data_IF_555899952815
#
_entry.id   IF_555899952815
#
_cell.length_a   1.000
_cell.length_b   1.000
_cell.length_c   1.000
_cell.angle_alpha   90.00
_cell.angle_beta   90.00
_cell.angle_gamma   90.00
#
_symmetry.space_group_name_H-M   'P 1'
#
loop_
_entity.id
_entity.type
_entity.pdbx_description
1 polymer ?
#
# COMPACT_ATOMS: atom_id res chain seq x y z
N UNK A 1 -6.53 -8.75 -26.58
CA UNK A 1 -4.95 -9.03 -27.43
C UNK A 1 -4.53 -10.20 -27.05
N UNK A 2 -4.22 -10.99 -27.41
CA UNK A 2 -3.83 -12.75 -27.11
C UNK A 2 -2.55 -12.66 -26.34
N UNK A 3 -2.33 -12.02 -25.21
CA UNK A 3 -0.93 -12.98 -24.48
C UNK A 3 -0.84 -14.29 -24.52
N UNK A 4 0.16 -15.17 -24.76
CA UNK A 4 0.68 -16.10 -24.00
C UNK A 4 0.72 -15.73 -22.65
N UNK A 5 -0.13 -16.74 -21.88
CA UNK A 5 0.11 -16.88 -20.47
C UNK A 5 1.00 -16.93 -19.90
N UNK A 6 2.48 -17.12 -20.38
CA UNK A 6 4.03 -16.68 -20.02
C UNK A 6 4.00 -15.80 -20.35
N UNK A 7 4.09 -14.74 -20.82
CA UNK A 7 4.46 -13.25 -21.21
C UNK A 7 3.16 -12.47 -20.01
N UNK A 8 2.03 -12.92 -20.06
CA UNK A 8 1.19 -12.10 -19.00
C UNK A 8 1.63 -12.28 -17.52
N UNK A 9 1.97 -13.87 -17.31
CA UNK A 9 2.54 -13.97 -15.88
C UNK A 9 4.07 -13.42 -16.05
N UNK A 10 4.94 -13.27 -16.67
CA UNK A 10 5.99 -12.39 -16.34
C UNK A 10 5.89 -11.24 -16.33
N UNK A 11 5.22 -10.24 -16.86
CA UNK A 11 4.48 -8.97 -16.64
C UNK A 11 4.17 -8.77 -15.33
N UNK A 12 3.08 -9.88 -14.85
CA UNK A 12 2.33 -9.58 -12.91
C UNK A 12 3.52 -9.77 -12.41
N UNK A 13 4.32 -10.82 -12.50
CA UNK A 13 5.63 -10.88 -11.47
C UNK A 13 6.61 -9.65 -11.54
N UNK A 14 6.83 -9.10 -12.93
CA UNK A 14 7.94 -7.80 -12.82
C UNK A 14 6.92 -6.87 -12.07
N UNK A 15 5.73 -6.48 -12.15
CA UNK A 15 4.84 -5.97 -11.42
C UNK A 15 4.80 -6.05 -10.00
N UNK A 16 4.51 -6.99 -9.69
CA UNK A 16 4.67 -7.84 -8.06
C UNK A 16 6.46 -7.09 -7.82
N UNK A 17 7.37 -7.66 -8.10
CA UNK A 17 8.75 -7.85 -7.60
C UNK A 17 9.26 -6.13 -7.97
N UNK A 18 8.53 -5.19 -9.19
CA UNK A 18 8.74 -4.27 -9.14
C UNK A 18 8.21 -3.37 -8.15
N UNK A 19 7.04 -3.67 -7.80
CA UNK A 19 6.07 -2.88 -6.48
C UNK A 19 7.18 -3.11 -5.21
N UNK A 20 7.69 -4.36 -4.96
CA UNK A 20 8.70 -4.60 -3.54
C UNK A 20 9.84 -4.19 -3.59
N UNK A 21 10.96 -4.33 -4.66
CA UNK A 21 11.94 -3.77 -5.01
C UNK A 21 12.27 -2.15 -5.20
N UNK A 22 11.40 -1.13 -5.64
CA UNK A 22 11.06 0.19 -6.02
C UNK A 22 11.12 0.39 -4.21
N UNK A 23 10.13 -0.06 -3.71
CA UNK A 23 9.80 0.29 -2.38
C UNK A 23 11.26 0.18 -1.59
N UNK A 24 11.62 -1.09 -1.64
CA UNK A 24 13.03 -1.32 -0.40
C UNK A 24 14.20 -0.37 -0.87
N UNK A 25 14.57 -0.05 -2.16
CA UNK A 25 15.51 0.69 -2.59
C UNK A 25 15.17 2.25 -2.26
N UNK A 26 13.68 2.70 -2.23
CA UNK A 26 12.98 4.06 -1.88
C UNK A 26 13.51 3.97 -1.16
N UNK A 27 13.41 3.29 -0.17
CA UNK A 27 13.60 3.61 1.82
C UNK A 27 14.96 4.48 1.86
N UNK A 28 15.40 3.89 1.43
CA UNK A 28 17.20 4.47 1.31
C UNK A 28 17.26 5.97 0.96
N UNK A 29 16.34 6.37 0.42
CA UNK A 29 16.92 7.95 0.07
C UNK A 29 15.25 8.78 0.42
N UNK A 30 14.86 8.41 1.35
CA UNK A 30 13.29 8.76 1.69
C UNK A 30 13.26 10.06 2.73
N UNK A 31 13.21 10.63 2.22
CA UNK A 31 13.25 12.54 3.16
C UNK A 31 14.57 12.79 2.65
N UNK A 32 15.89 12.33 2.02
CA UNK A 32 17.27 12.64 1.47
C UNK A 32 16.70 14.13 0.46
N UNK A 33 17.56 15.06 0.40
CA UNK A 33 17.81 16.14 -0.88
C UNK A 33 17.89 15.18 -2.07
N UNK A 34 17.93 15.25 -3.35
CA UNK A 34 18.02 14.97 -4.44
C UNK A 34 19.54 15.29 -4.70
N UNK A 35 20.37 16.24 -4.44
CA UNK A 35 21.64 16.30 -4.39
C UNK A 35 22.42 15.85 -3.22
N UNK A 36 22.13 15.19 -2.49
CA UNK A 36 22.64 14.72 -1.34
C UNK A 36 22.53 12.84 -1.36
N UNK A 37 21.25 12.83 -1.73
CA UNK A 37 21.82 11.04 -2.15
C UNK A 37 23.07 10.52 -3.06
N UNK A 38 23.87 10.04 -2.21
CA UNK A 38 24.96 9.33 -2.73
C UNK A 38 25.53 8.25 -1.99
N UNK A 39 25.65 6.98 -2.55
CA UNK A 39 25.73 5.56 -2.19
C UNK A 39 24.49 5.03 -1.28
N UNK A 40 22.97 5.58 -1.44
CA UNK A 40 22.07 4.82 -0.58
C UNK A 40 22.79 4.73 0.79
N UNK A 41 23.15 5.16 1.24
CA UNK A 41 23.50 5.20 2.90
C UNK A 41 22.31 4.87 3.94
N UNK A 42 22.89 4.74 4.76
CA UNK A 42 21.82 4.04 6.02
C UNK A 42 21.45 5.79 6.73
N UNK A 43 20.16 5.90 6.71
CA UNK A 43 19.79 7.46 7.62
C UNK A 43 18.79 6.79 8.59
N UNK A 44 18.69 8.16 9.45
CA UNK A 44 18.02 7.40 10.50
C UNK A 44 16.73 7.52 10.31
N UNK A 45 15.92 7.45 9.43
CA UNK A 45 14.85 6.88 8.93
C UNK A 45 14.69 5.25 8.57
N UNK A 46 15.51 5.53 7.50
CA UNK A 46 15.75 3.53 7.03
C UNK A 46 16.81 3.08 7.76
N UNK A 47 16.87 3.26 8.84
CA UNK A 47 17.56 2.57 9.72
C UNK A 47 16.63 1.44 10.92
N UNK A 48 15.35 2.31 10.65
CA UNK A 48 14.18 1.52 11.44
C UNK A 48 13.89 0.20 10.60
N UNK A 49 14.22 -0.17 9.66
CA UNK A 49 13.81 -1.19 8.42
C UNK A 49 15.20 -2.10 8.44
N UNK A 50 14.86 -3.85 8.53
CA UNK A 50 16.14 -4.70 8.26
C UNK A 50 16.55 -4.12 6.91
N UNK A 51 17.98 -4.97 6.23
CA UNK A 51 18.59 -4.32 5.04
C UNK A 51 17.84 -5.28 4.08
N UNK A 52 16.83 -4.19 2.88
CA UNK A 52 16.55 -5.23 1.77
C UNK A 52 14.88 -4.89 2.09
N UNK A 53 14.24 -4.94 3.63
CA UNK A 53 13.05 -4.61 4.03
C UNK A 53 12.29 -3.55 3.39
N UNK A 54 11.15 -4.03 2.77
CA UNK A 54 10.13 -2.50 2.16
C UNK A 54 9.20 -2.23 3.21
N UNK A 55 8.41 -1.12 2.62
CA UNK A 55 7.44 -0.16 4.29
C UNK A 55 6.08 -0.65 3.92
N UNK A 56 5.10 0.48 4.47
CA UNK A 56 3.64 0.65 4.23
C UNK A 56 3.32 0.23 2.70
N UNK A 57 4.16 0.50 1.57
CA UNK A 57 3.42 0.87 0.07
C UNK A 57 3.53 -0.52 -0.14
N UNK A 58 4.63 -1.87 0.07
CA UNK A 58 4.08 -3.08 -0.13
C UNK A 58 3.32 -3.67 0.46
N UNK A 59 3.43 -3.65 2.03
CA UNK A 59 2.66 -4.35 2.89
C UNK A 59 1.34 -3.92 2.80
N UNK A 60 0.61 -2.92 2.55
CA UNK A 60 -0.39 -2.33 1.95
C UNK A 60 -1.15 -2.85 0.85
N UNK A 61 -0.04 -3.12 -0.04
CA UNK A 61 -0.25 -3.57 -1.60
C UNK A 61 -0.59 -4.97 -1.18
N UNK A 62 -0.18 -5.93 -0.37
CA UNK A 62 -0.37 -7.28 -0.32
C UNK A 62 -1.68 -7.51 0.06
N UNK A 63 -2.34 -6.57 1.11
CA UNK A 63 -3.38 -6.01 1.63
C UNK A 63 -4.66 -6.49 1.16
N UNK A 64 -4.04 -5.52 0.06
CA UNK A 64 -5.14 -5.68 -1.30
C UNK A 64 -5.11 -6.68 -2.27
N UNK A 65 -4.10 -7.58 -2.43
CA UNK A 65 -4.52 -8.68 -3.06
C UNK A 65 -4.83 -9.95 -2.17
N UNK A 66 -4.85 -10.12 -0.70
CA UNK A 66 -5.37 -10.50 0.00
C UNK A 66 -7.15 -10.17 -0.24
N UNK A 67 -7.79 -9.23 0.07
CA UNK A 67 -9.16 -8.74 0.04
C UNK A 67 -9.77 -9.23 -1.27
N UNK A 68 -8.94 -8.94 -2.60
CA UNK A 68 -9.09 -9.28 -4.05
C UNK A 68 -9.39 -10.64 -3.93
N UNK A 69 -8.62 -11.69 -3.65
CA UNK A 69 -8.82 -12.91 -3.67
C UNK A 69 -10.08 -14.06 -2.54
N UNK A 70 -10.10 -13.26 -0.90
CA UNK A 70 -10.96 -13.46 0.04
C UNK A 70 -12.35 -13.06 -0.14
N UNK A 71 -12.27 -11.70 -0.88
CA UNK A 71 -13.28 -11.03 -0.88
C UNK A 71 -13.80 -9.92 -1.58
N UNK A 72 -13.35 -10.49 -3.06
CA UNK A 72 -13.36 -10.03 -4.25
C UNK A 72 -13.48 -8.21 -4.63
N UNK A 73 -12.74 -8.04 -3.52
CA UNK A 73 -12.32 -6.15 -3.40
C UNK A 73 -13.00 -5.48 -2.20
N UNK A 74 -14.10 -6.24 -1.09
CA UNK A 74 -14.97 -5.40 -0.45
C UNK A 74 -14.05 -5.09 0.21
N UNK A 75 -14.61 -3.53 0.82
CA UNK A 75 -13.69 -2.12 1.30
C UNK A 75 -13.64 -2.82 2.95
N UNK A 76 -14.58 -3.11 3.29
CA UNK A 76 -14.40 -3.49 4.83
C UNK A 76 -14.19 -4.97 4.88
N UNK A 77 -14.00 -5.79 4.76
CA UNK A 77 -12.38 -6.71 4.39
C UNK A 77 -10.89 -6.16 4.58
N UNK A 78 -11.20 -5.20 3.78
CA UNK A 78 -9.41 -4.39 3.54
C UNK A 78 -9.76 -3.52 5.14
N UNK A 79 -10.56 -2.79 5.06
CA UNK A 79 -10.63 -1.97 6.36
C UNK A 79 -10.03 -2.80 7.56
N UNK A 80 -10.64 -3.76 7.57
CA UNK A 80 -9.78 -5.01 8.84
C UNK A 80 -8.31 -5.42 8.56
N UNK A 81 -8.45 -5.98 7.85
CA UNK A 81 -7.14 -6.15 7.33
C UNK A 81 -5.84 -5.05 7.58
N UNK A 82 -6.21 -4.09 6.90
CA UNK A 82 -5.60 -2.03 7.33
C UNK A 82 -5.21 -2.48 8.40
N UNK A 83 -6.32 -1.81 9.21
CA UNK A 83 -6.43 -2.16 11.06
C UNK A 83 -5.36 -3.42 11.83
N UNK A 84 -5.84 -4.74 11.71
CA UNK A 84 -5.32 -5.47 11.96
C UNK A 84 -3.51 -5.42 11.91
N UNK A 85 -3.24 -4.79 10.40
CA UNK A 85 -1.82 -5.17 10.09
C UNK A 85 -1.28 -3.61 10.80
N UNK A 86 -1.91 -2.69 10.89
CA UNK A 86 -1.20 -1.64 11.94
C UNK A 86 -1.15 -2.23 13.51
N UNK A 87 -1.88 -2.73 13.56
CA UNK A 87 -2.50 -3.03 14.90
C UNK A 87 -0.78 -4.24 15.16
N UNK A 88 -0.70 -4.45 14.39
CA UNK A 88 -0.09 -5.93 14.84
C UNK A 88 1.00 -6.82 13.79
N UNK A 89 1.33 -5.52 12.34
CA UNK A 89 2.28 -6.25 11.43
C UNK A 89 1.73 -7.38 10.26
N UNK A 90 3.19 -8.13 9.82
CA UNK A 90 2.80 -9.24 9.48
C UNK A 90 3.62 -10.17 10.67
N UNK A 91 3.04 -10.95 11.63
CA UNK A 91 3.88 -11.64 12.42
C UNK A 91 4.87 -12.94 11.76
N UNK A 92 4.29 -13.21 10.94
CA UNK A 92 4.87 -14.30 10.05
C UNK A 92 6.14 -13.76 9.00
N UNK A 93 6.45 -12.39 9.49
CA UNK A 93 7.33 -11.67 8.99
C UNK A 93 8.44 -11.34 10.17
N UNK A 94 7.95 -11.55 11.14
CA UNK A 94 8.74 -11.45 12.22
C UNK A 94 8.22 -9.38 13.07
N UNK A 95 6.97 -9.03 12.28
CA UNK A 95 6.66 -7.27 12.19
C UNK A 95 5.64 -7.85 13.95
N UNK A 96 5.91 -6.59 14.19
CA UNK A 96 5.23 -6.39 15.45
C UNK A 96 3.79 -5.40 15.52
N UNK A 97 3.93 -4.70 15.00
CA UNK A 97 3.05 -3.41 14.24
C UNK A 97 3.44 -2.87 12.60
N UNK A 98 2.36 -2.44 11.87
CA UNK A 98 2.63 -1.88 10.77
C UNK A 98 3.46 -0.68 11.00
N UNK A 99 5.06 -0.28 9.79
CA UNK A 99 5.58 0.85 10.24
C UNK A 99 4.86 1.16 8.92
N UNK A 100 5.58 2.93 8.87
CA UNK A 100 5.55 3.62 7.96
C UNK A 100 4.58 4.53 7.78
N UNK A 101 3.52 4.28 8.29
CA UNK A 101 2.32 4.93 8.42
C UNK A 101 2.00 6.40 8.70
N UNK A 102 1.63 6.77 7.40
CA UNK A 102 1.06 8.48 7.77
C UNK A 102 -0.13 8.60 9.38
N UNK A 103 0.18 9.88 9.88
CA UNK A 103 -0.74 10.19 10.95
C UNK A 103 -2.08 10.06 10.58
N UNK A 104 -2.57 10.60 9.24
CA UNK A 104 -3.84 10.89 9.04
C UNK A 104 -4.52 9.21 8.56
N UNK A 105 -3.70 7.91 8.37
CA UNK A 105 -4.50 7.01 8.21
C UNK A 105 -4.36 5.85 9.45
N UNK A 106 -3.50 6.70 10.56
CA UNK A 106 -4.30 6.34 11.97
C UNK A 106 -5.50 6.45 12.45
N UNK A 107 -5.54 7.80 11.94
CA UNK A 107 -6.78 8.45 12.11
C UNK A 107 -8.10 8.24 12.02
N UNK A 108 -8.24 7.96 10.76
CA UNK A 108 -8.60 7.35 9.90
C UNK A 108 -9.16 5.83 10.30
N UNK A 109 -8.38 5.46 9.76
CA UNK A 109 -8.35 3.71 10.82
C UNK A 109 -8.94 3.65 12.44
N UNK A 110 -8.64 4.20 13.64
CA UNK A 110 -9.10 4.13 14.57
C UNK A 110 -10.36 5.18 15.06
N UNK A 111 -10.78 5.55 13.69
CA UNK A 111 -11.96 6.38 13.73
C UNK A 111 -13.18 5.55 13.94
N UNK A 112 -13.99 6.07 15.14
CA UNK A 112 -15.43 5.44 15.06
C UNK A 112 -16.36 4.90 13.65
N UNK A 113 -16.43 3.61 13.77
CA UNK A 113 -17.47 3.46 12.35
C UNK A 113 -16.35 3.33 11.06
N UNK A 114 -15.21 2.93 11.38
CA UNK A 114 -14.46 2.76 10.02
C UNK A 114 -14.30 1.43 9.83
N UNK A 115 -14.46 0.75 10.32
CA UNK A 115 -14.63 -0.67 10.30
C UNK A 115 -16.12 -1.30 9.61
N UNK A 116 -16.95 -0.73 9.82
CA UNK A 116 -18.27 -0.51 9.13
C UNK A 116 -18.35 -0.10 8.14
N UNK A 117 -17.95 1.62 7.52
CA UNK A 117 -18.48 2.28 6.78
C UNK A 117 -17.21 2.48 6.46
N UNK A 118 -16.08 2.28 6.19
CA UNK A 118 -14.94 2.63 5.54
C UNK A 118 -14.25 3.80 4.47
N UNK A 119 -14.97 3.88 3.28
CA UNK A 119 -14.86 4.77 2.42
C UNK A 119 -16.06 6.62 2.95
N UNK A 120 -17.64 6.10 3.72
CA UNK A 120 -17.71 7.04 4.07
C UNK A 120 -17.04 7.82 5.05
N UNK A 121 -16.52 7.28 6.13
CA UNK A 121 -15.75 7.62 7.30
C UNK A 121 -14.33 8.03 6.98
N UNK A 122 -13.93 7.22 5.91
CA UNK A 122 -12.25 8.51 5.47
C UNK A 122 -12.41 9.70 4.97
N UNK A 123 -14.01 9.76 4.16
CA UNK A 123 -14.83 10.98 3.41
C UNK A 123 -15.20 12.05 4.07
N UNK A 124 -15.61 11.86 5.62
CA UNK A 124 -15.74 12.14 6.26
C UNK A 124 -14.44 13.31 6.89
N UNK A 125 -13.73 12.41 7.72
CA UNK A 125 -12.38 12.97 7.70
C UNK A 125 -11.68 13.58 6.79
N UNK A 126 -11.74 13.33 5.69
CA UNK A 126 -11.17 14.22 4.45
C UNK A 126 -12.03 15.69 4.30
N UNK A 127 -13.04 15.91 4.34
CA UNK A 127 -13.86 16.76 4.64
C UNK A 127 -13.45 17.89 5.70
N UNK A 128 -13.78 17.66 6.55
CA UNK A 128 -13.26 18.29 8.49
C UNK A 128 -11.71 18.65 7.85
N UNK A 129 -10.95 17.99 7.17
CA UNK A 129 -9.50 18.49 6.52
C UNK A 129 -9.60 19.86 5.94
N UNK A 130 -11.09 20.36 5.84
CA UNK A 130 -10.98 21.41 4.38
C UNK A 130 -10.90 20.46 2.94
N UNK A 131 -10.43 19.21 2.70
CA UNK A 131 -10.49 18.35 1.93
C UNK A 131 -9.17 18.84 1.16
N UNK A 132 -8.11 19.02 1.89
CA UNK A 132 -6.17 19.20 1.80
C UNK A 132 -5.42 17.69 1.78
N UNK A 133 -5.90 16.97 2.59
CA UNK A 133 -5.27 15.58 2.21
C UNK A 133 -5.44 15.40 0.49
N UNK A 134 -4.11 15.32 0.00
CA UNK A 134 -3.77 14.21 -1.16
C UNK A 134 -2.40 13.70 -1.05
N UNK A 135 -2.02 12.85 -0.32
CA UNK A 135 -0.97 12.14 -0.03
C UNK A 135 -0.78 10.54 -1.04
N UNK A 136 0.22 10.29 -0.77
CA UNK A 136 0.07 9.56 -2.25
C UNK A 136 -0.26 7.44 -1.37
N UNK A 137 -0.52 7.51 -0.56
CA UNK A 137 -1.10 5.90 -0.06
C UNK A 137 -2.16 5.63 -0.69
N UNK A 138 -2.68 5.98 -1.39
CA UNK A 138 -3.76 5.20 -2.72
C UNK A 138 -2.91 5.24 -3.73
N UNK A 139 -2.08 5.80 -4.09
CA UNK A 139 -1.48 5.37 -5.16
C UNK A 139 -0.09 4.17 -5.18
N UNK A 140 0.60 4.64 -4.04
CA UNK A 140 1.51 3.80 -3.93
C UNK A 140 1.23 2.12 -4.48
N UNK A 141 -0.33 1.64 -4.12
CA UNK A 141 -0.54 0.65 -4.01
C UNK A 141 -1.84 -0.14 -4.84
N UNK A 142 -2.12 1.05 -5.95
CA UNK A 142 -2.81 0.96 -6.89
C UNK A 142 -2.53 -0.45 -8.00
N UNK A 143 -1.49 -0.25 -7.85
CA UNK A 143 -0.87 -1.29 -9.06
C UNK A 143 -1.91 -3.00 -8.62
N UNK A 144 -2.30 -3.19 -7.79
CA UNK A 144 -2.98 -4.55 -6.69
C UNK A 144 -4.30 -4.76 -7.63
N UNK A 145 -4.74 -3.88 -7.82
CA UNK A 145 -6.59 -3.77 -8.78
C UNK A 145 -5.89 -4.46 -9.74
N UNK A 146 -5.08 -4.28 -10.44
CA UNK A 146 -4.76 -4.85 -12.03
C UNK A 146 -4.56 -6.38 -11.90
N UNK A 147 -3.80 -6.88 -11.26
CA UNK A 147 -3.70 -8.47 -10.94
C UNK A 147 -5.59 -9.03 -11.41
N UNK A 148 -6.00 -8.70 -11.07
CA UNK A 148 -7.05 -9.34 -10.78
C UNK A 148 -8.34 -8.69 -12.12
N UNK A 149 -7.76 -7.53 -12.48
CA UNK A 149 -8.73 -6.78 -13.57
C UNK A 149 -8.11 -6.20 -15.03
N UNK A 150 -7.08 -7.09 -15.03
CA UNK A 150 -5.95 -6.79 -16.28
C UNK A 150 -6.89 -6.87 -17.79
N UNK A 151 -7.76 -6.93 -18.07
CA UNK A 151 -8.73 -7.59 -18.98
C UNK A 151 -9.96 -6.39 -19.01
N UNK A 152 -10.20 -5.64 -17.82
CA UNK A 152 -11.36 -5.06 -17.74
C UNK A 152 -10.88 -3.61 -17.31
N UNK A 153 -10.48 -2.65 -18.20
CA UNK A 153 -10.02 -1.09 -17.73
C UNK A 153 -10.97 -0.65 -17.27
N UNK A 154 -12.56 -0.68 -17.67
CA UNK A 154 -13.80 -0.35 -16.86
C UNK A 154 -13.90 -1.06 -15.38
N UNK A 155 -12.92 -2.22 -15.04
CA UNK A 155 -13.45 -2.52 -13.58
C UNK A 155 -12.29 -1.79 -12.61
N UNK A 156 -10.92 -1.01 -13.35
CA UNK A 156 -9.84 -0.69 -13.10
C UNK A 156 -9.95 0.86 -13.00
N UNK A 157 -11.16 1.31 -13.88
CA UNK A 157 -11.46 2.64 -13.75
C UNK A 157 -12.31 3.47 -13.35
N UNK A 158 -12.36 4.19 -11.93
CA UNK A 158 -13.63 4.84 -11.74
C UNK A 158 -14.07 5.79 -12.78
N UNK A 159 -14.83 6.11 -13.11
CA UNK A 159 -15.50 7.31 -13.60
C UNK A 159 -15.95 8.34 -12.78
#
# INVERSE_FOLDING_TARGET
MDYNDNDLINRLLGCAYGQALGDAYGLSTEFEKRKTVANYKLTAHSSRWERGDWTDDTDQWILILETLVEGNGDERIFAKKLKRWIEYGFPELNDYAGMGLGANIEQVVFSHGYLRNPIETSRMIWEHRNRQVALNEAVMRCSAVTFVHFDGLQKVTKA
#
